data_IF_317130933674
#
_entry.id   IF_317130933674
#
_cell.length_a   1.000
_cell.length_b   1.000
_cell.length_c   1.000
_cell.angle_alpha   90.00
_cell.angle_beta   90.00
_cell.angle_gamma   90.00
#
_symmetry.space_group_name_H-M   'P 1'
#
loop_
_entity.id
_entity.type
_entity.pdbx_description
1 polymer ?
#
# COMPACT_ATOMS: atom_id res chain seq x y z
N UNK A 1 -16.18 8.44 14.90
CA UNK A 1 -15.87 8.36 13.84
C UNK A 1 -16.70 7.97 13.02
N UNK A 2 -17.78 8.05 12.33
CA UNK A 2 -18.55 7.12 11.35
C UNK A 2 -18.82 7.00 10.28
N UNK A 3 -17.61 7.17 9.51
CA UNK A 3 -17.71 7.12 7.78
C UNK A 3 -16.90 6.04 7.25
N UNK A 4 -17.16 5.65 5.94
CA UNK A 4 -16.77 4.29 5.36
C UNK A 4 -15.89 5.04 4.10
N UNK A 5 -14.71 4.05 4.42
CA UNK A 5 -12.84 4.40 3.43
C UNK A 5 -13.72 3.68 2.48
N UNK A 6 -13.14 3.98 1.37
CA UNK A 6 -13.23 3.85 -0.24
C UNK A 6 -11.89 3.54 -0.35
N UNK A 7 -11.55 2.51 -1.79
CA UNK A 7 -10.44 2.09 -1.74
C UNK A 7 -10.45 2.09 -3.55
N UNK A 8 -9.95 3.26 -4.22
CA UNK A 8 -9.67 3.00 -5.94
C UNK A 8 -8.26 2.67 -6.65
N UNK A 9 -8.04 2.53 -7.88
CA UNK A 9 -7.10 2.08 -8.33
C UNK A 9 -7.26 2.68 -9.76
N UNK A 10 -6.62 2.78 -10.56
CA UNK A 10 -6.33 3.64 -11.95
C UNK A 10 -5.29 3.66 -12.41
N UNK A 11 -4.92 3.09 -13.94
CA UNK A 11 -3.35 2.88 -14.66
C UNK A 11 -2.66 4.05 -14.55
N UNK A 12 -1.64 4.05 -14.06
CA UNK A 12 -0.98 5.54 -14.54
C UNK A 12 -0.83 6.10 -15.70
N UNK A 13 -1.12 5.20 -16.53
CA UNK A 13 -1.47 5.69 -18.20
C UNK A 13 -2.61 6.53 -18.13
N UNK A 14 -3.54 6.27 -17.41
CA UNK A 14 -5.02 7.22 -17.47
C UNK A 14 -4.73 8.43 -16.26
N UNK A 15 -3.81 8.65 -16.02
CA UNK A 15 -3.43 9.80 -14.75
C UNK A 15 -3.96 11.52 -15.41
N UNK A 16 -4.11 11.64 -16.85
CA UNK A 16 -4.63 12.81 -17.44
C UNK A 16 -6.21 12.72 -16.94
N UNK A 17 -6.57 11.56 -17.62
CA UNK A 17 -8.54 11.44 -17.38
C UNK A 17 -8.65 11.68 -15.81
N UNK A 18 -7.55 11.37 -15.20
CA UNK A 18 -7.95 11.68 -13.43
C UNK A 18 -8.02 12.46 -12.89
N UNK A 19 -6.95 13.15 -13.30
CA UNK A 19 -7.00 14.74 -13.29
C UNK A 19 -8.07 15.84 -13.56
N UNK A 20 -8.53 15.74 -14.81
CA UNK A 20 -9.32 15.98 -15.32
C UNK A 20 -11.24 15.50 -14.55
N UNK A 21 -11.30 14.59 -14.08
CA UNK A 21 -12.46 14.29 -13.41
C UNK A 21 -12.14 14.73 -11.89
N UNK A 22 -11.17 14.62 -11.07
CA UNK A 22 -10.73 15.17 -9.74
C UNK A 22 -11.38 16.47 -10.05
N UNK A 23 -10.91 17.16 -10.97
CA UNK A 23 -11.20 18.62 -10.93
C UNK A 23 -12.25 19.09 -11.67
N UNK A 24 -13.06 18.41 -12.42
CA UNK A 24 -14.52 18.64 -12.29
C UNK A 24 -15.38 18.67 -10.74
N UNK A 25 -15.43 17.43 -10.45
CA UNK A 25 -15.70 17.04 -9.30
C UNK A 25 -15.30 18.15 -8.26
N UNK A 26 -14.79 18.34 -8.02
CA UNK A 26 -13.87 19.57 -7.09
C UNK A 26 -14.19 20.57 -7.66
N UNK A 27 -14.03 21.30 -8.71
CA UNK A 27 -14.16 22.60 -9.26
C UNK A 27 -15.87 23.20 -9.39
N UNK A 28 -16.59 22.12 -9.20
CA UNK A 28 -18.00 21.94 -8.74
C UNK A 28 -18.47 22.91 -7.42
N UNK A 29 -18.37 22.10 -6.82
CA UNK A 29 -18.35 22.22 -5.55
C UNK A 29 -17.56 23.73 -4.42
N UNK A 30 -16.17 24.11 -5.22
CA UNK A 30 -15.12 25.33 -4.22
C UNK A 30 -15.00 26.71 -5.22
N UNK A 31 -15.72 27.17 -5.37
CA UNK A 31 -15.37 28.75 -6.27
C UNK A 31 -14.39 29.45 -5.66
N UNK A 32 -13.99 29.16 -4.17
CA UNK A 32 -12.95 29.87 -4.02
C UNK A 32 -12.12 29.53 -3.01
N UNK A 33 -11.96 27.99 -2.85
CA UNK A 33 -10.43 27.86 -2.18
C UNK A 33 -10.17 26.43 -3.37
N UNK A 34 -8.58 26.49 -2.60
CA UNK A 34 -7.89 25.48 -3.91
C UNK A 34 -8.00 24.28 -2.96
N UNK A 35 -8.12 23.31 -4.02
CA UNK A 35 -8.47 21.92 -2.95
C UNK A 35 -7.24 21.03 -2.84
N UNK A 36 -6.44 21.01 -1.83
CA UNK A 36 -5.42 20.14 -1.31
C UNK A 36 -5.72 18.72 -1.00
N UNK A 37 -4.61 18.30 -1.98
CA UNK A 37 -4.59 16.51 -2.28
C UNK A 37 -3.40 16.06 -1.11
N UNK A 38 -3.54 15.13 -0.29
CA UNK A 38 -1.81 14.79 0.00
C UNK A 38 -1.82 13.46 -0.92
N UNK A 39 -0.32 13.38 -1.16
CA UNK A 39 -0.04 13.04 -2.16
C UNK A 39 1.54 12.00 -1.82
N UNK A 40 1.84 10.80 -2.37
CA UNK A 40 2.88 10.09 -2.23
C UNK A 40 3.60 9.43 -3.19
N UNK A 41 4.49 8.83 -3.35
CA UNK A 41 5.60 8.20 -4.69
C UNK A 41 5.88 8.89 -5.40
N UNK A 42 6.50 8.31 -6.41
CA UNK A 42 6.87 9.53 -7.25
C UNK A 42 6.35 10.24 -8.45
N UNK A 43 5.12 9.65 -8.61
CA UNK A 43 3.71 10.41 -9.02
C UNK A 43 3.47 11.83 -8.66
N UNK A 44 3.89 12.09 -6.97
CA UNK A 44 3.36 13.21 -6.51
C UNK A 44 4.52 14.38 -6.80
N UNK A 45 5.32 13.83 -7.18
CA UNK A 45 6.43 15.08 -8.09
C UNK A 45 6.54 14.76 -9.10
N UNK A 46 6.13 14.18 -10.21
CA UNK A 46 5.93 14.18 -11.52
C UNK A 46 5.02 14.73 -12.23
N UNK A 47 3.51 14.44 -11.65
CA UNK A 47 2.70 15.13 -12.19
C UNK A 47 1.88 16.37 -10.94
N UNK A 48 2.84 16.94 -10.48
CA UNK A 48 2.48 18.41 -9.41
C UNK A 48 2.15 19.29 -10.20
N UNK A 49 2.88 19.93 -11.39
CA UNK A 49 2.68 20.86 -12.65
C UNK A 49 1.18 20.33 -12.95
N UNK A 50 0.90 19.08 -13.50
CA UNK A 50 -0.24 18.97 -14.40
C UNK A 50 -1.68 19.34 -13.10
N UNK A 51 -1.89 18.66 -12.31
CA UNK A 51 -2.57 18.97 -10.86
C UNK A 51 -2.65 20.29 -10.55
N UNK A 52 -2.04 21.11 -10.45
CA UNK A 52 -1.87 22.62 -10.23
C UNK A 52 -1.77 23.16 -11.48
N UNK A 53 -2.18 23.11 -12.52
CA UNK A 53 -2.77 23.79 -13.37
C UNK A 53 -4.40 23.64 -13.43
N UNK A 54 -4.86 22.33 -13.00
CA UNK A 54 -5.90 22.15 -12.70
C UNK A 54 -6.40 22.34 -11.44
N UNK A 55 -5.94 23.36 -10.89
CA UNK A 55 -6.14 24.35 -9.45
C UNK A 55 -6.38 23.46 -8.35
N UNK A 56 -5.57 22.35 -8.29
CA UNK A 56 -5.34 21.06 -7.27
C UNK A 56 -3.92 21.65 -6.74
N UNK A 57 -3.69 21.76 -5.45
CA UNK A 57 -2.66 21.63 -4.59
C UNK A 57 -2.45 20.35 -3.90
N UNK A 58 -0.97 19.45 -4.96
CA UNK A 58 -0.94 18.51 -3.95
C UNK A 58 0.29 19.00 -2.78
N UNK A 59 0.15 17.96 -1.84
CA UNK A 59 1.03 18.02 -0.41
C UNK A 59 2.25 16.51 -0.23
N UNK A 60 2.99 16.70 -0.88
CA UNK A 60 4.07 15.54 -1.29
C UNK A 60 4.41 15.29 0.28
N UNK A 61 3.96 13.74 0.57
CA UNK A 61 4.35 12.67 1.67
C UNK A 61 5.61 12.09 1.13
N UNK A 62 6.46 11.82 2.20
CA UNK A 62 7.66 10.71 2.25
C UNK A 62 6.84 9.88 1.79
N UNK A 63 7.57 8.99 0.96
CA UNK A 63 6.67 7.69 0.55
C UNK A 63 6.75 6.31 1.73
N UNK A 64 8.39 6.22 2.27
CA UNK A 64 8.37 5.15 3.31
C UNK A 64 7.20 5.42 4.61
N UNK A 65 7.50 6.57 4.84
CA UNK A 65 6.28 7.41 6.57
C UNK A 65 4.99 6.87 5.82
N UNK A 66 4.25 7.53 4.27
CA UNK A 66 3.22 7.04 4.06
C UNK A 66 2.70 5.77 4.23
N UNK A 67 4.02 4.66 3.74
CA UNK A 67 3.59 3.17 3.62
C UNK A 67 3.62 2.60 5.00
N UNK A 68 4.55 3.16 6.14
CA UNK A 68 4.26 2.94 6.74
C UNK A 68 2.47 3.22 8.43
N UNK A 69 2.86 4.58 8.07
CA UNK A 69 1.20 4.93 8.58
C UNK A 69 0.56 4.29 8.72
N UNK A 70 0.07 3.97 6.71
CA UNK A 70 -0.98 3.00 6.16
C UNK A 70 -0.91 1.70 6.88
N UNK A 71 -0.37 1.55 6.73
CA UNK A 71 -0.16 -0.22 7.38
C UNK A 71 -0.27 -0.39 8.71
N UNK A 72 0.48 0.74 9.33
CA UNK A 72 0.43 0.94 10.72
C UNK A 72 -1.70 1.04 11.08
N UNK A 73 -2.04 1.84 10.66
CA UNK A 73 -3.43 2.56 10.42
C UNK A 73 -4.30 1.15 10.37
N UNK A 74 -3.73 1.16 9.59
CA UNK A 74 -5.00 -0.78 8.80
C UNK A 74 -4.73 -1.44 10.17
N UNK A 75 -3.64 -2.61 10.56
CA UNK A 75 -3.20 -2.98 11.56
C UNK A 75 -3.93 -3.18 12.81
N UNK A 76 -3.86 -0.81 13.09
CA UNK A 76 -4.12 -1.24 14.49
C UNK A 76 -5.92 -0.56 14.68
N UNK A 77 -6.65 -0.16 13.61
CA UNK A 77 -8.18 0.25 13.02
C UNK A 77 -8.75 -0.15 12.33
N UNK A 78 -8.24 -1.68 11.80
CA UNK A 78 -8.80 -2.19 10.61
C UNK A 78 -10.23 -2.71 11.48
N UNK A 79 -11.08 -2.62 10.25
CA UNK A 79 -12.52 -3.17 11.08
C UNK A 79 -13.40 -4.59 10.77
N UNK A 80 -12.09 -5.57 10.31
CA UNK A 80 -12.01 -6.69 10.18
C UNK A 80 -10.55 -7.84 10.48
N UNK A 81 -11.04 -8.84 10.91
CA UNK A 81 -9.86 -9.86 10.76
C UNK A 81 -9.18 -10.22 9.05
N UNK A 82 -8.61 -10.79 9.22
CA UNK A 82 -7.94 -10.53 8.29
C UNK A 82 -6.78 -9.31 7.32
N UNK A 83 -6.89 -8.51 7.85
CA UNK A 83 -5.72 -7.31 7.24
C UNK A 83 -4.26 -7.99 7.24
N UNK A 84 -3.98 -9.00 7.60
CA UNK A 84 -2.72 -9.42 8.16
C UNK A 84 -2.97 -11.07 8.18
N UNK A 85 -2.32 -12.02 7.37
CA UNK A 85 -1.96 -13.29 7.67
C UNK A 85 -0.90 -13.66 7.20
N UNK A 86 -0.48 -14.58 8.22
CA UNK A 86 1.02 -15.70 7.65
C UNK A 86 0.17 -16.85 6.77
N UNK A 87 0.67 -17.48 6.31
CA UNK A 87 0.46 -18.83 5.27
C UNK A 87 1.16 -19.82 6.27
N UNK A 88 0.64 -21.02 6.62
CA UNK A 88 1.09 -22.34 7.04
C UNK A 88 1.46 -22.88 5.97
N UNK A 89 2.16 -23.28 5.26
CA UNK A 89 2.70 -24.64 4.21
C UNK A 89 2.52 -25.81 5.72
N UNK A 90 2.02 -27.10 5.12
CA UNK A 90 2.26 -28.23 5.85
C UNK A 90 3.50 -28.51 5.83
N UNK A 91 3.79 -29.21 7.11
CA UNK A 91 5.57 -30.49 6.74
C UNK A 91 5.59 -30.43 5.32
N UNK A 92 6.91 -30.03 5.02
CA UNK A 92 7.30 -30.68 3.50
C UNK A 92 7.09 -32.38 3.34
N UNK A 93 7.46 -33.08 4.50
CA UNK A 93 7.79 -33.99 4.52
C UNK A 93 6.33 -35.25 5.14
N UNK A 94 4.66 -34.31 5.08
CA UNK A 94 4.03 -34.82 4.90
C UNK A 94 3.35 -35.06 2.91
N UNK A 95 3.17 -36.27 2.67
CA UNK A 95 2.57 -36.56 1.16
C UNK A 95 1.69 -35.78 0.74
N UNK A 96 1.15 -35.11 0.46
CA UNK A 96 0.04 -34.67 -0.28
C UNK A 96 -0.88 -35.69 -1.19
N UNK A 97 -1.62 -36.24 -0.42
CA UNK A 97 -2.48 -38.05 -1.67
C UNK A 97 -2.95 -37.66 -2.18
N UNK A 98 -2.36 -38.26 -4.01
CA UNK A 98 -2.66 -37.89 -5.30
C UNK A 98 -4.02 -38.05 -5.90
N UNK A 99 -4.97 -36.94 -5.58
CA UNK A 99 -6.20 -36.54 -5.87
C UNK A 99 -5.99 -35.23 -6.88
N UNK A 100 -6.60 -35.50 -7.62
CA UNK A 100 -6.42 -34.62 -9.23
C UNK A 100 -6.70 -32.91 -8.66
N UNK A 101 -6.54 -32.42 -8.17
CA UNK A 101 -6.42 -31.01 -7.45
C UNK A 101 -5.19 -30.79 -6.16
N UNK A 102 -4.27 -30.65 -6.44
CA UNK A 102 -3.42 -30.34 -5.83
C UNK A 102 -3.73 -28.60 -5.53
N UNK A 103 -4.91 -28.49 -5.05
CA UNK A 103 -5.16 -27.64 -4.27
C UNK A 103 -4.02 -27.70 -2.17
N UNK A 104 -2.84 -26.98 -2.67
CA UNK A 104 -2.10 -26.66 -1.75
C UNK A 104 -2.79 -26.52 -0.66
N UNK A 105 -3.90 -27.25 0.33
CA UNK A 105 -4.54 -26.60 2.01
C UNK A 105 -3.73 -25.42 2.09
N UNK A 106 -3.79 -24.39 2.23
CA UNK A 106 -3.45 -23.36 2.63
C UNK A 106 -3.68 -23.26 3.63
N UNK A 107 -3.40 -23.29 5.02
CA UNK A 107 -4.19 -22.92 5.96
C UNK A 107 -3.40 -21.17 6.67
N UNK A 108 -4.43 -20.28 6.20
CA UNK A 108 -3.91 -18.80 6.66
C UNK A 108 -4.57 -18.74 8.25
N UNK A 109 -3.11 -18.15 8.80
CA UNK A 109 -3.68 -17.50 9.96
C UNK A 109 -3.69 -16.01 10.19
N UNK A 110 -4.87 -15.67 10.15
CA UNK A 110 -5.20 -14.31 10.43
C UNK A 110 -4.57 -13.96 11.33
N UNK A 111 -3.39 -13.00 11.17
CA UNK A 111 -2.59 -12.18 12.38
C UNK A 111 -4.09 -12.13 13.07
N UNK A 112 -4.89 -12.21 14.43
CA UNK A 112 -5.67 -11.27 15.65
C UNK A 112 -4.80 -9.98 15.48
N UNK A 113 -6.06 -8.90 15.40
CA UNK A 113 -5.93 -7.66 16.28
C UNK A 113 -5.40 -7.78 17.47
N UNK A 114 -4.13 -7.54 18.06
CA UNK A 114 -3.57 -7.94 18.88
C UNK A 114 -4.24 -7.03 20.09
N UNK A 115 -4.54 -7.55 21.79
CA UNK A 115 -5.37 -7.01 22.65
C UNK A 115 -5.10 -5.69 22.53
N UNK A 116 -5.97 -4.86 23.04
CA UNK A 116 -5.72 -2.91 23.39
C UNK A 116 -5.08 -2.74 24.40
N UNK A 117 -3.93 -3.64 25.02
CA UNK A 117 -3.32 -2.89 25.89
C UNK A 117 -2.20 -4.29 26.26
N UNK A 118 -0.90 -3.50 26.69
CA UNK A 118 -0.12 -2.81 25.75
C UNK A 118 0.17 -2.63 24.13
N UNK A 119 0.61 -1.54 23.61
CA UNK A 119 0.50 -1.91 22.42
C UNK A 119 1.07 -2.77 22.02
N UNK A 120 0.44 -3.48 20.50
CA UNK A 120 0.90 -4.66 20.03
C UNK A 120 2.44 -4.04 19.84
N UNK A 121 3.43 -4.99 20.27
CA UNK A 121 4.73 -4.92 19.41
C UNK A 121 4.89 -5.57 18.41
N UNK A 122 4.47 -4.79 17.51
CA UNK A 122 4.27 -4.86 16.00
C UNK A 122 6.07 -4.31 15.20
N UNK A 123 6.41 -3.74 16.24
CA UNK A 123 7.88 -3.03 16.12
C UNK A 123 8.78 -4.46 17.30
N UNK A 124 9.84 -4.27 16.43
CA UNK A 124 10.35 -3.76 15.15
C UNK A 124 9.95 -4.73 14.30
N UNK A 125 9.30 -4.17 12.79
CA UNK A 125 9.42 -5.23 11.56
C UNK A 125 9.80 -4.65 10.43
N UNK A 126 10.25 -5.35 9.09
CA UNK A 126 10.36 -5.20 8.27
C UNK A 126 9.85 -5.17 7.63
N UNK A 127 9.38 -3.96 6.26
CA UNK A 127 8.10 -3.53 5.47
C UNK A 127 8.85 -4.05 4.30
N UNK A 128 8.74 -4.80 3.41
CA UNK A 128 8.70 -4.89 2.41
C UNK A 128 7.93 -4.37 0.95
N UNK A 129 8.00 -3.00 0.55
CA UNK A 129 7.07 -2.51 -0.61
C UNK A 129 7.52 -3.07 -1.70
N UNK A 130 6.34 -3.75 -2.88
CA UNK A 130 6.24 -4.73 -4.04
C UNK A 130 5.41 -3.69 -4.74
N UNK A 131 6.04 -3.00 -5.68
CA UNK A 131 5.40 -2.13 -6.86
C UNK A 131 6.16 -2.58 -7.99
N UNK A 132 6.71 -1.41 -8.67
CA UNK A 132 7.56 -1.62 -10.36
C UNK A 132 8.82 -2.42 -9.87
N UNK A 133 9.70 -1.74 -8.87
CA UNK A 133 10.70 -2.05 -8.05
C UNK A 133 10.43 -2.42 -6.29
N UNK A 134 10.68 -2.66 -5.70
CA UNK A 134 10.95 -3.25 -4.46
C UNK A 134 11.98 -2.75 -3.19
N UNK A 135 11.06 -1.76 -2.17
CA UNK A 135 11.60 -1.16 -1.44
C UNK A 135 11.94 -2.07 0.27
N UNK A 136 12.83 -2.10 0.97
CA UNK A 136 12.93 -2.89 2.19
C UNK A 136 13.03 -1.71 3.03
N UNK A 137 12.31 -1.20 3.60
CA UNK A 137 12.11 -0.02 5.14
C UNK A 137 12.17 -1.31 6.89
N UNK A 138 13.17 -1.08 7.56
CA UNK A 138 13.37 -1.54 8.66
C UNK A 138 12.39 -0.23 9.54
N UNK A 139 11.58 -1.03 10.57
CA UNK A 139 10.56 0.23 10.98
C UNK A 139 10.78 -0.50 12.36
N UNK A 140 11.53 0.32 13.20
CA UNK A 140 12.14 0.65 14.67
C UNK A 140 10.98 0.97 15.71
N UNK A 141 10.30 2.01 15.38
CA UNK A 141 9.06 2.73 16.09
C UNK A 141 8.08 2.72 15.28
N UNK A 142 6.75 3.93 15.93
CA UNK A 142 5.73 4.60 15.12
C UNK A 142 6.48 6.22 14.70
N UNK A 143 7.77 6.37 15.22
CA UNK A 143 8.05 7.53 14.99
C UNK A 143 8.69 7.95 13.33
N UNK A 144 8.67 8.81 12.39
CA UNK A 144 9.56 8.93 11.41
C UNK A 144 10.84 8.77 11.38
N UNK A 145 11.49 9.16 12.04
CA UNK A 145 12.86 9.65 12.51
C UNK A 145 13.47 7.47 12.67
N UNK A 146 12.15 6.77 13.39
CA UNK A 146 12.33 5.40 13.51
C UNK A 146 12.37 4.57 12.83
N UNK A 147 12.46 4.71 11.66
CA UNK A 147 12.20 4.34 10.41
C UNK A 147 13.49 4.18 9.00
N UNK A 148 13.98 3.24 8.29
CA UNK A 148 15.12 3.58 7.51
C UNK A 148 15.07 2.47 6.39
N UNK A 149 15.29 2.68 5.77
CA UNK A 149 15.77 2.37 4.17
C UNK A 149 16.66 1.21 4.00
N UNK A 150 16.39 -0.09 4.13
CA UNK A 150 17.76 -0.81 4.83
C UNK A 150 17.83 -1.61 3.24
N UNK A 151 17.15 -1.41 2.16
CA UNK A 151 17.43 -2.19 0.98
C UNK A 151 16.41 -2.00 -0.18
N UNK A 152 16.65 -2.97 -1.38
CA UNK A 152 16.07 -2.86 -2.09
C UNK A 152 16.15 -3.41 -3.77
N UNK A 153 15.08 -3.50 -4.72
CA UNK A 153 15.67 -4.23 -5.75
C UNK A 153 14.66 -3.96 -6.89
N UNK A 154 15.54 -3.69 -8.13
CA UNK A 154 14.41 -3.59 -9.19
C UNK A 154 14.01 -4.38 -9.83
N UNK A 155 14.03 -5.39 -9.37
CA UNK A 155 13.46 -6.56 -10.23
C UNK A 155 12.21 -7.15 -8.55
N UNK A 156 11.10 -6.51 -9.90
CA UNK A 156 10.15 -6.78 -8.66
C UNK A 156 8.81 -6.95 -9.86
N UNK A 157 7.74 -6.67 -9.43
CA UNK A 157 6.70 -6.79 -10.04
C UNK A 157 6.65 -5.74 -11.60
N UNK A 158 7.32 -4.82 -12.26
CA UNK A 158 7.58 -4.68 -13.17
C UNK A 158 8.13 -5.22 -14.01
N UNK A 159 9.57 -5.88 -13.94
CA UNK A 159 10.10 -7.17 -14.41
C UNK A 159 9.77 -8.25 -14.52
N UNK A 160 8.68 -9.15 -13.68
CA UNK A 160 7.60 -9.64 -13.53
C UNK A 160 7.13 -9.42 -14.77
N UNK A 161 5.97 -8.48 -14.77
CA UNK A 161 5.07 -8.37 -15.67
C UNK A 161 5.80 -7.60 -17.11
N UNK A 162 6.49 -7.17 -17.90
CA UNK A 162 7.53 -6.96 -18.71
C UNK A 162 8.19 -8.20 -19.41
N UNK A 163 8.47 -9.14 -18.59
CA UNK A 163 9.13 -10.54 -18.48
C UNK A 163 7.99 -11.31 -19.33
N UNK A 164 6.98 -11.51 -18.72
CA UNK A 164 5.65 -12.18 -18.90
C UNK A 164 4.89 -11.71 -20.49
N UNK A 165 5.17 -10.56 -21.04
CA UNK A 165 4.24 -9.78 -22.05
C UNK A 165 5.71 -10.26 -22.89
N UNK A 166 6.67 -10.73 -22.93
CA UNK A 166 7.37 -11.04 -23.97
C UNK A 166 7.49 -12.31 -24.72
N UNK A 167 6.78 -13.35 -23.73
CA UNK A 167 6.53 -14.98 -24.07
C UNK A 167 4.91 -15.11 -24.70
#
# INVERSE_FOLDING_TARGET
FGGAVHFGAVDASAIGACIESVAAHCGASARDARVRMPATGGGATKHAPDFAAAGIELQPRAEIDAMACGLEGTLMHGSSEGEAFELHTGDPLEPCPPSRAATLARRYVLLRAPPPSPPPRIYPYLLASLGSGMSVVLVHGPQAAERERVGGSSIAGGTFNHLGRMV
#
